data_IF_324310012598
#
_entry.id   IF_324310012598
#
_cell.length_a   1.000
_cell.length_b   1.000
_cell.length_c   1.000
_cell.angle_alpha   90.00
_cell.angle_beta   90.00
_cell.angle_gamma   90.00
#
_symmetry.space_group_name_H-M   'P 1'
#
loop_
_entity.id
_entity.type
_entity.pdbx_description
1 polymer ?
#
# COMPACT_ATOMS: atom_id res chain seq x y z
N UNK A 1 2.66 5.05 3.32
CA UNK A 1 2.77 4.22 3.33
C UNK A 1 2.01 3.11 2.34
N UNK A 2 0.77 3.21 2.41
CA UNK A 2 -0.20 2.11 0.86
C UNK A 2 -0.15 3.06 -0.69
N UNK A 3 -0.18 4.16 -0.52
CA UNK A 3 -0.44 4.96 -2.01
C UNK A 3 1.36 5.02 -2.24
N UNK A 4 2.23 4.80 -1.71
CA UNK A 4 3.75 4.95 -2.32
C UNK A 4 4.17 3.22 -2.82
N UNK A 5 3.62 2.31 -2.05
CA UNK A 5 3.72 0.80 -2.79
C UNK A 5 2.89 1.21 -3.72
N UNK A 6 1.62 1.36 -3.85
CA UNK A 6 0.68 1.36 -5.60
C UNK A 6 1.23 1.68 -5.94
N UNK A 7 1.81 3.24 -6.36
CA UNK A 7 2.14 4.06 -7.24
C UNK A 7 3.77 3.70 -7.65
N UNK A 8 4.36 2.58 -6.51
CA UNK A 8 5.55 2.08 -7.74
C UNK A 8 5.31 0.73 -7.96
N UNK A 9 4.01 0.14 -8.06
CA UNK A 9 3.43 -0.99 -7.90
C UNK A 9 2.75 -1.20 -9.71
N UNK A 10 1.98 0.53 -9.75
CA UNK A 10 1.57 0.55 -10.81
C UNK A 10 2.49 1.40 -12.05
N UNK A 11 3.61 1.29 -11.57
CA UNK A 11 4.56 1.62 -12.35
C UNK A 11 5.47 0.70 -12.69
N UNK A 12 5.88 -0.24 -12.07
CA UNK A 12 6.09 -1.34 -12.65
C UNK A 12 5.55 -2.40 -13.37
N UNK A 13 3.90 -2.30 -13.01
CA UNK A 13 3.20 -3.04 -13.96
C UNK A 13 3.00 -2.32 -15.13
N UNK A 14 3.43 -1.02 -15.36
CA UNK A 14 2.84 -0.58 -17.00
C UNK A 14 3.56 -0.85 -17.74
N UNK A 15 4.89 -1.76 -17.56
CA UNK A 15 5.75 -2.21 -19.00
C UNK A 15 5.35 -3.83 -18.30
N UNK A 16 4.00 -4.19 -17.84
CA UNK A 16 4.13 -5.83 -17.94
C UNK A 16 3.64 -6.17 -19.39
N UNK A 17 4.16 -7.83 -19.39
CA UNK A 17 4.11 -8.61 -20.72
C UNK A 17 2.44 -8.57 -21.02
N UNK A 18 1.69 -8.94 -20.21
CA UNK A 18 0.36 -8.92 -19.99
C UNK A 18 -0.28 -7.61 -20.23
N UNK A 19 -0.61 -7.43 -21.63
CA UNK A 19 -1.08 -5.64 -22.19
C UNK A 19 -2.66 -5.65 -21.26
N UNK A 20 -3.38 -6.43 -20.98
CA UNK A 20 -4.34 -5.76 -20.36
C UNK A 20 -3.99 -5.01 -18.94
N UNK A 21 -3.14 -5.32 -18.23
CA UNK A 21 -2.97 -5.12 -17.21
C UNK A 21 -1.74 -3.63 -17.27
N UNK A 22 -1.06 -4.10 -18.27
CA UNK A 22 -0.30 -2.70 -18.37
C UNK A 22 -1.30 -1.24 -18.81
N UNK A 23 -1.78 -1.69 -19.68
CA UNK A 23 -2.77 -0.72 -19.99
C UNK A 23 -3.78 0.12 -18.73
N UNK A 24 -4.20 -0.66 -17.66
CA UNK A 24 -4.88 -0.44 -16.45
C UNK A 24 -3.75 0.03 -15.93
N UNK A 25 -2.52 0.06 -15.60
CA UNK A 25 -1.51 0.31 -14.87
C UNK A 25 -0.87 1.71 -15.66
N UNK A 26 -0.70 1.87 -17.08
CA UNK A 26 -0.47 3.12 -17.43
C UNK A 26 -1.98 4.23 -17.12
N UNK A 27 -3.25 3.93 -17.08
CA UNK A 27 -4.09 4.79 -16.85
C UNK A 27 -4.09 5.22 -15.29
N UNK A 28 -4.43 4.47 -14.21
CA UNK A 28 -4.05 4.53 -13.19
C UNK A 28 -3.19 5.72 -12.65
N UNK A 29 -1.89 5.57 -13.14
CA UNK A 29 -0.66 6.34 -13.00
C UNK A 29 -1.16 7.77 -12.57
N UNK A 30 -2.10 8.52 -13.30
CA UNK A 30 -2.07 9.78 -13.13
C UNK A 30 -2.90 9.83 -11.65
N UNK A 31 -3.68 9.37 -11.26
CA UNK A 31 -4.69 9.21 -9.93
C UNK A 31 -3.41 8.80 -8.94
N UNK A 32 -2.74 7.72 -8.79
CA UNK A 32 -2.00 7.53 -7.56
C UNK A 32 -1.08 8.38 -7.84
N UNK A 33 -0.34 9.75 -8.19
CA UNK A 33 0.47 10.39 -8.43
C UNK A 33 -0.36 11.13 -7.65
N UNK A 34 -1.41 11.59 -7.84
CA UNK A 34 -2.12 12.96 -6.78
C UNK A 34 -2.38 12.31 -5.31
N UNK A 35 -2.85 10.71 -5.22
CA UNK A 35 -2.69 10.11 -3.55
C UNK A 35 -1.32 10.83 -3.57
N UNK A 36 -0.45 10.19 -3.85
CA UNK A 36 0.67 10.26 -3.40
C UNK A 36 1.72 11.73 -2.79
N UNK A 37 1.22 12.50 -3.91
CA UNK A 37 1.13 13.83 -3.72
C UNK A 37 0.60 14.34 -2.23
N UNK A 38 -0.81 14.17 -2.30
CA UNK A 38 -1.58 15.13 -0.70
C UNK A 38 -0.78 13.62 0.07
N UNK A 39 -1.01 12.24 0.54
CA UNK A 39 0.08 12.06 1.58
C UNK A 39 1.36 12.50 2.18
N UNK A 40 2.39 12.42 1.15
CA UNK A 40 3.39 13.46 1.43
C UNK A 40 3.29 15.00 1.87
N UNK A 41 2.39 15.58 1.39
CA UNK A 41 2.00 17.24 1.56
C UNK A 41 1.63 16.78 3.69
N UNK A 42 0.50 16.18 4.00
CA UNK A 42 0.04 16.00 5.09
C UNK A 42 1.84 15.22 6.07
N UNK A 43 2.10 14.11 5.75
CA UNK A 43 3.02 13.54 6.42
C UNK A 43 4.33 14.74 6.52
N UNK A 44 4.56 15.43 5.42
CA UNK A 44 5.30 16.90 5.96
C UNK A 44 5.36 17.51 6.86
N UNK A 45 3.77 17.90 6.69
CA UNK A 45 3.57 19.17 7.39
C UNK A 45 3.16 18.91 8.97
N UNK A 46 2.45 17.50 9.18
CA UNK A 46 1.89 17.23 10.50
C UNK A 46 3.99 16.83 11.48
N UNK A 47 3.87 16.16 10.75
CA UNK A 47 5.76 15.67 10.89
C UNK A 47 7.06 16.51 11.06
N UNK A 48 6.31 18.18 10.91
CA UNK A 48 7.36 19.40 11.14
C UNK A 48 6.37 20.05 12.11
N UNK A 49 5.35 20.14 12.49
CA UNK A 49 4.38 21.21 13.09
C UNK A 49 5.15 21.11 14.96
N UNK A 50 3.77 20.93 15.36
CA UNK A 50 4.09 21.08 17.10
C UNK A 50 4.02 19.34 17.60
N UNK A 51 4.87 19.55 18.96
CA UNK A 51 5.39 18.38 19.32
C UNK A 51 4.28 16.93 19.48
N UNK A 52 2.92 17.60 19.81
CA UNK A 52 1.73 16.82 20.28
C UNK A 52 1.20 15.88 18.10
N UNK A 53 1.88 17.12 17.13
CA UNK A 53 1.31 16.67 15.67
C UNK A 53 2.38 15.42 15.66
N UNK A 54 3.18 15.63 15.48
CA UNK A 54 4.84 14.68 15.70
C UNK A 54 4.78 13.54 16.23
N UNK A 55 3.89 13.17 17.65
CA UNK A 55 4.00 12.42 18.33
C UNK A 55 2.58 11.42 18.17
N UNK A 56 1.57 11.98 17.36
CA UNK A 56 0.47 11.60 16.80
C UNK A 56 1.11 10.71 15.79
N UNK A 57 1.58 11.27 14.83
CA UNK A 57 2.20 10.79 13.67
C UNK A 57 3.00 10.01 13.96
N UNK A 58 3.93 9.77 14.59
CA UNK A 58 4.94 8.99 15.03
C UNK A 58 3.93 7.66 15.75
N UNK A 59 3.08 7.60 16.46
CA UNK A 59 2.52 6.69 16.90
C UNK A 59 1.39 5.57 15.57
N UNK A 60 1.31 6.66 14.77
CA UNK A 60 0.12 6.16 13.55
C UNK A 60 1.37 5.40 12.91
N UNK A 61 2.60 5.86 12.84
CA UNK A 61 3.58 5.42 11.35
C UNK A 61 3.89 4.16 12.09
N UNK A 62 4.51 3.55 13.89
CA UNK A 62 4.72 2.58 14.72
C UNK A 62 3.66 1.50 13.88
N UNK A 63 2.27 1.82 14.78
CA UNK A 63 1.02 0.99 14.23
C UNK A 63 0.71 0.65 12.81
N UNK A 64 0.74 1.34 11.57
CA UNK A 64 0.81 1.05 10.37
C UNK A 64 1.81 0.52 10.03
N UNK A 65 3.17 0.51 10.50
CA UNK A 65 3.68 -0.17 9.58
C UNK A 65 4.08 -1.87 9.62
N UNK A 66 3.61 -2.51 10.80
CA UNK A 66 4.17 -3.76 10.50
C UNK A 66 2.33 -4.53 9.55
N UNK A 67 1.96 -3.67 9.21
CA UNK A 67 0.70 -3.78 7.95
C UNK A 67 0.93 -3.61 6.55
N UNK A 68 2.14 -2.22 6.63
CA UNK A 68 2.66 -2.04 5.55
C UNK A 68 3.51 -3.22 4.82
N UNK A 69 3.94 -3.51 6.21
CA UNK A 69 4.89 -4.92 5.48
C UNK A 69 4.23 -5.76 4.55
N UNK A 70 3.37 -6.06 4.94
CA UNK A 70 2.48 -7.34 4.42
C UNK A 70 1.82 -7.08 3.11
N UNK A 71 2.32 -5.68 2.86
CA UNK A 71 1.97 -5.40 1.09
C UNK A 71 2.87 -5.91 0.46
N UNK A 72 4.00 -6.63 0.56
CA UNK A 72 5.00 -7.40 0.00
C UNK A 72 4.98 -8.99 0.14
N UNK A 73 3.95 -9.29 0.87
CA UNK A 73 3.84 -10.70 1.50
C UNK A 73 3.78 -11.66 -0.29
N UNK A 74 4.93 -12.68 0.19
CA UNK A 74 5.06 -14.04 -1.01
C UNK A 74 4.14 -14.01 -1.60
N UNK A 75 4.10 -14.15 -3.03
CA UNK A 75 2.70 -15.14 -4.01
C UNK A 75 4.22 -16.16 -3.94
N UNK A 76 2.74 -17.59 -3.89
CA UNK A 76 3.19 -18.62 -4.67
C UNK A 76 3.91 -19.18 -6.09
N UNK A 77 3.08 -18.02 -6.93
CA UNK A 77 3.13 -17.60 -8.07
C UNK A 77 4.06 -16.34 -8.94
N UNK A 78 4.93 -16.03 -7.74
CA UNK A 78 6.11 -14.82 -7.98
C UNK A 78 6.83 -15.78 -8.87
N UNK A 79 7.92 -16.44 -8.60
CA UNK A 79 8.86 -16.41 -9.85
C UNK A 79 8.12 -17.17 -11.17
N UNK A 80 7.01 -17.67 -11.25
CA UNK A 80 5.95 -18.03 -12.77
C UNK A 80 6.36 -16.35 -12.96
N UNK A 81 5.62 -15.45 -12.03
CA UNK A 81 5.55 -13.88 -12.92
C UNK A 81 6.21 -13.30 -13.44
N UNK A 82 7.78 -13.38 -12.62
CA UNK A 82 8.60 -12.69 -13.16
C UNK A 82 9.10 -13.24 -14.38
N UNK A 83 9.10 -14.54 -14.19
CA UNK A 83 9.97 -15.00 -15.72
C UNK A 83 9.23 -14.98 -16.70
N UNK A 84 7.61 -15.24 -16.68
CA UNK A 84 7.05 -14.56 -17.88
C UNK A 84 7.02 -12.85 -18.31
N UNK A 85 7.88 -11.68 -17.70
CA UNK A 85 7.66 -10.71 -17.09
C UNK A 85 6.55 -9.57 -16.89
N UNK A 86 5.32 -10.29 -16.13
CA UNK A 86 4.40 -10.17 -15.99
C UNK A 86 4.29 -9.07 -14.51
N UNK A 87 5.09 -9.29 -13.51
CA UNK A 87 5.60 -8.38 -12.26
C UNK A 87 7.10 -8.38 -12.33
N UNK A 88 7.54 -7.71 -11.99
CA UNK A 88 9.62 -7.48 -11.36
C UNK A 88 9.68 -8.40 -10.20
N UNK A 89 8.40 -8.56 -9.19
CA UNK A 89 8.82 -8.92 -7.89
C UNK A 89 8.46 -8.09 -6.67
N UNK A 90 7.79 -8.92 -5.52
CA UNK A 90 7.71 -8.09 -4.19
C UNK A 90 8.81 -7.52 -3.86
N UNK A 91 9.82 -8.25 -3.57
CA UNK A 91 10.72 -8.03 -3.17
C UNK A 91 11.56 -6.58 -3.90
N UNK A 92 11.63 -6.35 -4.82
CA UNK A 92 12.10 -5.18 -5.76
C UNK A 92 11.17 -4.50 -5.48
N UNK A 93 9.78 -4.24 -5.44
CA UNK A 93 9.29 -3.37 -5.42
C UNK A 93 9.42 -2.99 -3.33
N UNK A 94 9.39 -3.73 -2.51
CA UNK A 94 9.94 -3.51 -1.14
C UNK A 94 11.18 -2.56 -0.83
N UNK A 95 12.11 -2.77 -1.78
CA UNK A 95 13.18 -2.24 -2.00
C UNK A 95 13.20 -0.38 -2.30
N UNK A 96 12.14 -0.78 -3.57
CA UNK A 96 12.06 1.22 -4.16
C UNK A 96 10.63 1.84 -3.06
N UNK A 97 9.79 1.01 -2.29
CA UNK A 97 9.27 1.62 -1.45
C UNK A 97 9.89 2.22 -0.51
N UNK A 98 10.60 0.99 0.51
CA UNK A 98 11.91 1.83 1.79
C UNK A 98 12.62 2.72 1.39
N UNK A 99 13.50 3.01 0.44
CA UNK A 99 13.74 3.59 -0.19
C UNK A 99 13.12 5.44 -0.25
N UNK A 100 11.58 5.67 -0.84
CA UNK A 100 10.58 6.39 -0.95
C UNK A 100 10.38 6.69 0.53
N UNK A 101 10.29 5.85 1.18
CA UNK A 101 9.95 6.29 2.49
C UNK A 101 10.85 6.79 3.38
N UNK A 102 11.98 6.73 3.22
CA UNK A 102 13.03 7.31 4.13
C UNK A 102 13.03 8.70 3.29
N UNK A 103 13.52 8.59 1.97
CA UNK A 103 13.34 10.16 1.23
C UNK A 103 12.50 10.99 1.97
N UNK A 104 10.71 10.82 2.21
CA UNK A 104 10.24 11.00 2.57
C UNK A 104 10.48 11.86 4.28
N UNK A 105 10.75 10.94 4.93
CA UNK A 105 10.45 10.76 6.57
C UNK A 105 12.01 11.66 6.96
N UNK A 106 12.76 11.69 6.12
CA UNK A 106 14.24 12.62 6.10
C UNK A 106 13.83 13.80 5.77
N UNK A 107 13.10 14.39 5.25
CA UNK A 107 12.04 16.16 5.52
C UNK A 107 11.40 16.52 6.62
N UNK A 108 11.07 15.06 8.10
CA UNK A 108 10.47 15.47 9.03
C UNK A 108 11.41 15.07 10.04
N UNK A 109 10.42 15.23 11.41
CA UNK A 109 11.14 14.92 12.87
C UNK A 109 11.08 13.31 13.39
N UNK A 110 10.02 12.69 11.95
CA UNK A 110 9.65 11.26 12.30
C UNK A 110 10.83 10.34 12.08
N UNK A 111 11.03 9.14 12.88
CA UNK A 111 11.58 8.06 13.07
C UNK A 111 10.96 6.91 12.40
N UNK A 112 11.60 6.03 11.56
CA UNK A 112 11.22 4.94 10.49
C UNK A 112 11.60 4.20 11.41
N UNK A 113 10.29 3.08 12.13
CA UNK A 113 10.73 1.94 12.59
C UNK A 113 11.14 0.97 12.24
N UNK A 114 11.95 0.58 12.96
CA UNK A 114 13.21 -0.76 12.73
C UNK A 114 11.89 -1.71 11.80
N UNK A 115 12.06 -2.07 10.63
CA UNK A 115 11.14 -2.37 9.86
C UNK A 115 11.98 -4.23 10.15
N UNK A 116 13.08 -3.94 10.12
CA UNK A 116 13.76 -5.79 10.12
C UNK A 116 13.68 -6.57 10.75
N UNK A 117 12.74 -5.73 12.55
CA UNK A 117 12.92 -6.77 13.64
C UNK A 117 10.90 -6.71 13.39
N UNK A 118 10.27 -5.91 13.14
CA UNK A 118 9.07 -6.31 12.82
C UNK A 118 8.54 -6.85 11.87
N UNK A 119 7.53 -7.83 12.60
CA UNK A 119 6.95 -9.22 12.24
C UNK A 119 5.70 -8.19 11.14
N UNK A 120 5.88 -8.73 9.86
CA UNK A 120 4.86 -8.42 8.92
C UNK A 120 3.39 -8.67 9.80
N UNK A 121 2.40 -8.14 8.90
CA UNK A 121 0.98 -8.85 9.08
C UNK A 121 0.19 -9.02 7.87
N UNK A 122 0.72 -10.49 7.56
CA UNK A 122 0.57 -11.35 6.65
C UNK A 122 -0.83 -11.73 6.52
N UNK A 123 -1.39 -12.50 5.35
CA UNK A 123 -2.24 -13.89 5.29
C UNK A 123 -3.68 -13.22 4.97
N UNK A 124 -3.93 -11.76 4.51
CA UNK A 124 -4.94 -11.30 3.77
C UNK A 124 -5.05 -11.88 2.28
N UNK A 125 -3.89 -12.12 1.65
CA UNK A 125 -4.26 -12.66 0.59
C UNK A 125 -4.72 -14.09 -0.04
N UNK A 126 -5.00 -14.86 1.55
CA UNK A 126 -5.18 -15.99 1.55
C UNK A 126 -6.51 -16.08 2.47
N UNK A 127 -7.31 -15.05 2.80
CA UNK A 127 -8.51 -14.80 3.56
C UNK A 127 -8.32 -15.00 4.98
N UNK A 128 -6.88 -14.79 5.74
CA UNK A 128 -7.02 -14.68 7.26
C UNK A 128 -7.04 -12.99 7.12
N UNK A 129 -8.20 -12.53 7.75
CA UNK A 129 -8.25 -10.92 8.13
C UNK A 129 -8.12 -10.79 9.37
N UNK A 130 -7.99 -9.24 9.34
CA UNK A 130 -8.37 -8.83 10.96
C UNK A 130 -9.71 -8.94 11.12
N UNK A 131 -10.42 -9.21 12.60
CA UNK A 131 -11.58 -8.30 13.07
C UNK A 131 -12.41 -7.70 12.30
N UNK A 132 -11.72 -6.35 11.73
CA UNK A 132 -12.14 -5.45 11.07
C UNK A 132 -12.76 -5.23 10.00
N UNK A 133 -12.21 -6.88 8.75
CA UNK A 133 -13.14 -6.67 7.66
C UNK A 133 -14.62 -7.23 7.54
N UNK A 134 -15.32 -7.81 8.70
CA UNK A 134 -16.40 -8.59 8.12
C UNK A 134 -17.19 -7.69 8.44
N UNK A 135 -16.89 -6.37 9.88
CA UNK A 135 -17.96 -5.54 9.71
C UNK A 135 -18.30 -4.53 8.42
N UNK A 136 -16.94 -4.09 7.70
CA UNK A 136 -16.60 -3.12 6.21
C UNK A 136 -17.41 -3.85 5.46
N UNK A 137 -17.28 -5.49 5.14
CA UNK A 137 -18.08 -5.96 4.14
C UNK A 137 -19.39 -5.90 4.34
N UNK A 138 -19.59 -5.72 5.58
CA UNK A 138 -21.57 -5.98 6.17
C UNK A 138 -22.05 -4.73 5.68
N UNK A 139 -21.60 -3.62 6.16
CA UNK A 139 -21.82 -2.02 5.41
C UNK A 139 -21.84 -2.10 4.21
N UNK A 140 -20.62 -2.25 3.50
CA UNK A 140 -20.33 -2.42 1.69
C UNK A 140 -21.68 -3.00 1.16
N UNK A 141 -22.07 -3.85 1.68
CA UNK A 141 -22.68 -5.15 0.64
C UNK A 141 -24.10 -4.72 1.18
N UNK A 142 -24.49 -4.25 2.03
CA UNK A 142 -25.82 -3.92 2.69
C UNK A 142 -27.01 -3.68 1.77
N UNK A 143 -26.71 -2.42 0.87
CA UNK A 143 -28.05 -2.40 -0.56
C UNK A 143 -28.28 -3.69 -1.09
N UNK A 144 -27.00 -4.27 -1.86
CA UNK A 144 -26.68 -5.25 -2.68
C UNK A 144 -27.38 -6.98 -1.72
N UNK A 145 -27.17 -7.11 -0.08
CA UNK A 145 -27.73 -8.16 0.29
C UNK A 145 -29.35 -7.72 0.26
N UNK A 146 -29.64 -6.49 0.67
CA UNK A 146 -31.23 -6.50 0.94
C UNK A 146 -31.93 -6.40 -0.23
N UNK A 147 -31.27 -5.71 -1.64
CA UNK A 147 -32.33 -6.07 -2.96
C UNK A 147 -31.22 -7.10 -4.40
N UNK A 148 -31.32 -8.04 -4.05
CA UNK A 148 -29.93 -8.55 -4.78
C UNK A 148 -30.49 -8.93 -6.22
N UNK A 149 -31.31 -8.66 -6.44
CA UNK A 149 -32.15 -8.37 -7.92
C UNK A 149 -32.19 -6.81 -8.49
N UNK A 150 -31.98 -6.27 -7.49
CA UNK A 150 -32.15 -4.32 -8.12
C UNK A 150 -30.96 -4.55 -9.28
N UNK A 151 -30.92 -3.64 -10.28
CA UNK A 151 -30.11 -2.84 -11.10
C UNK A 151 -29.47 -1.81 -10.88
N UNK A 152 -28.39 -1.39 -10.97
CA UNK A 152 -27.92 -0.32 -10.78
C UNK A 152 -26.88 0.69 -11.59
#
# INVERSE_FOLDING_TARGET
LYDTAEAIRFEMLSSSSYEPLAQVARKFRGELRYQTLHAKTWITQLGTATDESKSRLQKSLNEAMPFALGLFENSPYEKELIELGVFVGVEELKKRWLLKIEETLSKTDLILPDWKILKPNEGGRVGNHSEHLQPLLDEMSEVFRLEPGAEW
#
